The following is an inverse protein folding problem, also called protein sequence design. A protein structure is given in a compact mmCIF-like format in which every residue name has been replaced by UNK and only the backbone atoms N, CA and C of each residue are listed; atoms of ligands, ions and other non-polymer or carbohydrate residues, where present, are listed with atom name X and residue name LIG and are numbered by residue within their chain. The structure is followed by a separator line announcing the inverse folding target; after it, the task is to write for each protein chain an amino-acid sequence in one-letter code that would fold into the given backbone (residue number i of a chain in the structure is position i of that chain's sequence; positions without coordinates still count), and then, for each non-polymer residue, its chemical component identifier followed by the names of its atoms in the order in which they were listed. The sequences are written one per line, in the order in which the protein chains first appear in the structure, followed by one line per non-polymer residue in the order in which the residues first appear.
data_IF_879810329281
#
_entry.id   IF_879810329281
#
_cell.length_a   1.000
_cell.length_b   1.000
_cell.length_c   1.000
_cell.angle_alpha   90.00
_cell.angle_beta   90.00
_cell.angle_gamma   90.00
#
_symmetry.space_group_name_H-M   'P 1'
#
loop_
_entity.id
_entity.type
_entity.pdbx_description
1 polymer ?
#
# COMPACT_ATOMS: atom_id res chain seq x y z
N UNK A 1 -34.53 -4.85 -5.51
CA UNK A 1 -33.74 -5.78 -4.79
C UNK A 1 -32.24 -5.78 -4.69
N UNK A 2 -31.36 -4.78 -5.11
CA UNK A 2 -30.07 -4.30 -5.12
C UNK A 2 -30.00 -3.54 -4.07
N UNK A 3 -31.10 -2.14 -3.60
CA UNK A 3 -31.13 -1.22 -2.87
C UNK A 3 -31.15 -1.70 -1.02
N UNK A 4 -31.44 -3.10 -1.20
CA UNK A 4 -31.53 -3.90 0.11
C UNK A 4 -30.26 -4.31 0.45
N UNK A 5 -29.28 -4.56 -0.09
CA UNK A 5 -27.76 -5.53 -0.24
C UNK A 5 -26.82 -4.97 0.96
N UNK A 6 -26.73 -3.75 1.02
CA UNK A 6 -26.19 -2.58 1.71
C UNK A 6 -26.60 -2.60 2.67
N UNK A 7 -27.83 -2.14 2.85
CA UNK A 7 -28.51 -1.31 4.17
C UNK A 7 -27.90 -1.90 5.89
N UNK A 8 -27.72 -2.97 5.82
CA UNK A 8 -27.55 -3.49 7.01
C UNK A 8 -25.60 -3.10 7.26
N UNK A 9 -25.13 -2.69 6.50
CA UNK A 9 -23.81 -2.46 6.12
C UNK A 9 -23.83 -1.09 6.30
N UNK A 10 -24.38 -0.83 6.01
CA UNK A 10 -24.48 1.07 5.86
C UNK A 10 -25.00 1.37 7.41
N UNK A 11 -25.47 0.79 7.92
CA UNK A 11 -26.38 0.97 9.54
C UNK A 11 -25.24 0.40 10.20
N UNK A 12 -24.30 -0.75 9.84
CA UNK A 12 -23.03 -1.03 10.70
C UNK A 12 -22.18 0.23 11.07
N UNK A 13 -21.73 0.54 9.94
CA UNK A 13 -20.66 1.37 9.46
C UNK A 13 -21.42 2.97 10.27
N UNK A 14 -22.34 2.99 9.74
CA UNK A 14 -23.15 4.13 10.63
C UNK A 14 -22.98 4.50 12.29
N UNK A 15 -23.26 3.18 12.35
CA UNK A 15 -23.22 2.70 14.12
C UNK A 15 -21.41 3.15 14.83
N UNK A 16 -20.24 2.70 13.47
CA UNK A 16 -18.97 2.24 14.01
C UNK A 16 -18.28 3.96 14.17
N UNK A 17 -19.05 4.54 12.90
CA UNK A 17 -18.97 6.43 13.25
C UNK A 17 -18.85 7.22 14.65
N UNK A 18 -20.48 6.37 14.66
CA UNK A 18 -21.50 7.33 16.04
C UNK A 18 -19.99 6.75 17.42
N UNK A 19 -19.78 5.73 16.98
CA UNK A 19 -18.76 5.16 18.67
C UNK A 19 -17.52 5.71 18.71
N UNK A 20 -17.14 6.27 17.10
CA UNK A 20 -16.05 7.14 17.01
C UNK A 20 -15.54 8.23 18.03
N UNK A 21 -17.31 8.80 17.35
CA UNK A 21 -17.34 9.92 17.99
C UNK A 21 -17.68 9.80 19.60
N UNK A 22 -17.91 9.15 19.86
CA UNK A 22 -17.92 9.29 21.15
C UNK A 22 -16.50 8.75 22.37
N UNK A 23 -16.19 7.81 21.40
CA UNK A 23 -14.84 7.68 22.38
C UNK A 23 -13.62 8.54 22.19
N UNK A 24 -13.33 9.88 20.78
CA UNK A 24 -12.70 10.63 20.68
C UNK A 24 -13.82 11.96 21.62
N UNK A 25 -14.85 11.39 22.25
CA UNK A 25 -15.33 13.08 23.21
C UNK A 25 -15.24 12.31 24.84
N UNK A 26 -15.12 11.25 25.07
CA UNK A 26 -15.29 10.67 26.10
C UNK A 26 -14.29 10.05 26.91
N UNK A 27 -13.54 9.11 25.87
CA UNK A 27 -12.28 8.17 26.03
C UNK A 27 -11.25 9.14 26.36
N UNK A 28 -10.03 8.97 27.73
CA UNK A 28 -9.24 9.39 27.33
C UNK A 28 -7.79 9.54 26.89
N UNK A 29 -7.95 8.11 26.55
CA UNK A 29 -7.24 7.59 25.90
C UNK A 29 -7.19 7.86 24.21
N UNK A 30 -8.35 7.54 23.92
CA UNK A 30 -8.71 7.97 22.54
C UNK A 30 -8.87 9.55 21.79
N UNK A 31 -8.71 10.20 22.79
CA UNK A 31 -8.68 11.71 22.99
C UNK A 31 -7.39 12.56 22.79
N UNK A 32 -6.17 11.42 22.99
CA UNK A 32 -5.25 11.91 23.08
C UNK A 32 -4.33 11.46 21.80
N UNK A 33 -4.81 10.73 20.87
CA UNK A 33 -4.28 10.16 20.37
C UNK A 33 -4.46 11.21 18.54
N UNK A 34 -3.39 10.98 17.87
CA UNK A 34 -2.63 11.67 16.33
C UNK A 34 -2.67 10.31 15.63
N UNK A 35 -2.30 11.47 14.53
CA UNK A 35 -2.13 10.35 13.76
C UNK A 35 -0.26 9.72 13.84
N UNK A 36 0.57 10.47 14.10
CA UNK A 36 1.30 10.13 14.34
C UNK A 36 1.50 8.75 15.80
N UNK A 37 1.12 9.18 16.62
CA UNK A 37 0.99 8.07 17.67
C UNK A 37 -0.06 6.96 17.18
N UNK A 38 -1.26 6.53 16.38
CA UNK A 38 -1.53 5.49 15.51
C UNK A 38 -0.99 5.21 14.37
N UNK A 39 0.52 5.37 13.75
CA UNK A 39 1.17 4.54 12.89
C UNK A 39 1.94 3.75 13.37
N UNK A 40 2.48 3.19 14.47
CA UNK A 40 2.94 2.00 14.91
C UNK A 40 2.10 0.89 15.09
N UNK A 41 0.79 1.17 15.76
CA UNK A 41 -0.18 0.35 15.85
C UNK A 41 -1.33 -0.32 14.73
N UNK A 42 -1.46 0.63 13.31
CA UNK A 42 -1.66 0.60 12.00
C UNK A 42 -1.18 -0.56 11.48
N UNK A 43 0.61 -0.18 11.43
CA UNK A 43 1.83 -1.09 10.79
C UNK A 43 1.55 -2.25 11.47
N UNK A 44 1.03 -2.85 12.55
CA UNK A 44 1.26 -3.70 13.44
C UNK A 44 -0.41 -4.82 13.04
N UNK A 45 -1.67 -4.11 12.57
CA UNK A 45 -2.48 -4.49 12.48
C UNK A 45 -2.47 -5.05 10.70
N UNK A 46 -1.48 -4.64 10.37
CA UNK A 46 -1.04 -4.79 9.03
C UNK A 46 -0.05 -6.24 9.07
N UNK A 47 0.81 -6.48 10.22
CA UNK A 47 1.01 -7.68 9.94
C UNK A 47 0.37 -8.75 10.28
N UNK A 48 -0.17 -8.43 11.72
CA UNK A 48 -1.27 -9.43 12.23
C UNK A 48 -2.52 -9.84 10.81
N UNK A 49 -2.82 -9.20 10.27
CA UNK A 49 -3.43 -9.22 9.00
C UNK A 49 -2.87 -10.23 8.06
N UNK A 50 -1.47 -10.30 7.66
CA UNK A 50 -0.71 -10.91 6.91
C UNK A 50 -0.13 -12.23 7.43
N UNK A 51 -0.23 -12.20 8.63
CA UNK A 51 -0.25 -13.47 8.72
C UNK A 51 -1.20 -14.52 9.16
N UNK A 52 -2.51 -14.06 9.42
CA UNK A 52 -3.96 -14.81 9.81
C UNK A 52 -4.47 -14.87 8.26
N UNK A 53 -4.23 -14.58 7.20
CA UNK A 53 -3.75 -14.93 5.84
C UNK A 53 -2.94 -15.79 5.51
N UNK A 54 -1.65 -16.19 5.99
CA UNK A 54 -0.88 -16.95 6.04
C UNK A 54 -1.16 -18.15 6.71
N UNK A 55 -1.83 -18.00 7.56
CA UNK A 55 -2.13 -19.01 8.26
C UNK A 55 -3.96 -19.51 7.94
N UNK A 56 -4.40 -19.19 7.13
CA UNK A 56 -5.45 -19.62 6.51
C UNK A 56 -6.67 -19.02 7.72
N UNK A 57 -6.69 -18.32 8.55
CA UNK A 57 -7.28 -17.96 10.05
C UNK A 57 -8.41 -16.72 9.24
N UNK A 58 -9.87 -17.35 9.34
CA UNK A 58 -10.58 -17.03 8.72
C UNK A 58 -11.50 -16.24 10.12
N UNK A 59 -10.85 -16.41 11.05
CA UNK A 59 -11.74 -15.68 12.60
C UNK A 59 -10.66 -14.34 12.40
N UNK A 60 -9.07 -14.62 12.38
CA UNK A 60 -8.15 -13.78 12.51
C UNK A 60 -8.29 -12.75 12.07
N UNK A 61 -9.10 -12.85 10.20
CA UNK A 61 -8.93 -12.53 9.05
C UNK A 61 -9.81 -11.18 9.34
N UNK A 62 -11.05 -11.37 9.55
CA UNK A 62 -12.08 -11.18 9.93
C UNK A 62 -11.67 -10.00 11.02
N UNK A 63 -11.01 -10.25 11.85
CA UNK A 63 -10.68 -9.10 13.43
C UNK A 63 -9.80 -8.33 13.23
N UNK A 64 -8.74 -8.51 12.24
CA UNK A 64 -7.90 -7.82 11.46
C UNK A 64 -8.37 -6.37 10.50
N UNK A 65 -9.20 -6.98 10.08
CA UNK A 65 -9.67 -6.46 8.81
C UNK A 65 -10.58 -5.35 10.01
N UNK A 66 -11.44 -5.93 10.55
CA UNK A 66 -12.03 -4.80 12.00
C UNK A 66 -11.22 -3.65 12.15
N UNK A 67 -10.07 -4.35 13.02
CA UNK A 67 -9.02 -3.01 13.25
C UNK A 67 -8.28 -2.06 11.95
N UNK A 68 -8.00 -2.38 11.58
CA UNK A 68 -7.50 -1.77 9.98
C UNK A 68 -8.69 -0.80 9.64
N UNK A 69 -10.22 -1.34 9.72
CA UNK A 69 -11.12 -0.54 9.62
C UNK A 69 -11.39 0.34 10.81
N UNK A 70 -11.11 0.04 11.84
CA UNK A 70 -10.86 1.39 12.86
C UNK A 70 -10.10 2.44 12.78
N UNK A 71 -8.65 2.05 12.22
CA UNK A 71 -7.41 2.91 12.07
C UNK A 71 -7.83 4.31 10.77
N UNK A 72 -8.88 3.25 9.75
CA UNK A 72 -9.08 4.62 8.87
C UNK A 72 -10.42 4.96 9.40
N UNK A 73 -11.11 4.68 9.80
CA UNK A 73 -12.39 5.83 10.86
C UNK A 73 -11.68 6.91 11.42
N UNK A 74 -10.59 6.37 12.71
CA UNK A 74 -9.78 7.04 13.94
C UNK A 74 -9.42 8.45 12.90
N UNK A 75 -8.30 7.96 11.71
CA UNK A 75 -7.42 8.68 11.20
C UNK A 75 -8.84 9.79 10.44
N UNK A 76 -9.72 8.96 10.07
CA UNK A 76 -10.79 10.18 9.02
C UNK A 76 -11.56 11.70 10.06
N UNK A 77 -11.75 10.76 11.12
CA UNK A 77 -11.87 11.29 12.55
C UNK A 77 -10.60 12.53 12.93
N UNK A 78 -9.61 12.32 12.82
CA UNK A 78 -8.60 13.18 13.31
C UNK A 78 -8.43 14.14 11.91
N UNK A 79 -8.83 13.83 10.99
CA UNK A 79 -8.30 14.61 9.79
C UNK A 79 -9.68 15.57 10.13
N UNK A 80 -11.07 15.23 10.13
CA UNK A 80 -12.20 16.00 10.65
C UNK A 80 -12.19 17.32 11.71
N UNK A 81 -11.85 16.53 12.95
CA UNK A 81 -11.45 17.45 13.93
C UNK A 81 -10.17 18.72 13.87
N UNK A 82 -9.88 18.32 12.28
CA UNK A 82 -8.69 19.26 12.01
C UNK A 82 -9.12 20.15 11.02
N UNK A 83 -10.25 20.14 10.45
CA UNK A 83 -10.73 20.50 9.24
C UNK A 83 -9.68 19.99 7.95
N UNK A 84 -9.42 19.31 7.77
CA UNK A 84 -8.84 19.01 6.28
C UNK A 84 -9.21 17.98 5.59
N UNK A 85 -9.84 16.58 6.42
CA UNK A 85 -10.85 15.60 5.38
C UNK A 85 -11.51 14.95 6.44
N UNK A 86 -12.67 14.10 6.01
CA UNK A 86 -13.73 13.13 6.64
C UNK A 86 -13.74 12.02 6.38
N UNK A 87 -14.08 11.16 6.44
CA UNK A 87 -14.34 9.47 6.17
C UNK A 87 -15.51 9.58 4.95
N UNK A 88 -16.22 10.63 4.51
CA UNK A 88 -16.57 11.10 3.54
C UNK A 88 -15.86 11.06 2.18
N UNK A 89 -15.07 12.33 2.80
CA UNK A 89 -13.72 12.34 1.79
C UNK A 89 -13.14 10.85 1.20
N UNK A 90 -12.30 10.41 2.23
CA UNK A 90 -11.33 9.08 1.48
C UNK A 90 -12.61 8.36 1.02
N UNK A 91 -13.58 7.77 0.86
CA UNK A 91 -14.15 6.94 0.64
C UNK A 91 -14.58 7.72 -1.28
N UNK A 92 -15.20 9.28 -0.71
CA UNK A 92 -15.64 9.33 -2.46
C UNK A 92 -13.96 9.51 -2.94
N UNK A 93 -12.51 9.75 -3.11
CA UNK A 93 -11.68 9.72 -3.52
C UNK A 93 -11.24 8.00 -3.89
N UNK A 94 -11.50 7.14 -3.00
CA UNK A 94 -11.35 6.13 -3.15
C UNK A 94 -12.15 5.48 -4.36
N UNK A 95 -13.27 5.95 -4.56
CA UNK A 95 -14.74 5.54 -5.47
C UNK A 95 -14.28 5.92 -6.93
N UNK A 96 -13.79 7.48 -6.41
CA UNK A 96 -13.39 8.07 -8.11
C UNK A 96 -12.41 7.18 -8.52
N UNK A 97 -11.17 7.05 -7.36
CA UNK A 97 -9.87 6.25 -8.55
C UNK A 97 -10.07 4.95 -8.98
N UNK A 98 -10.99 4.31 -7.90
CA UNK A 98 -11.68 3.08 -8.17
C UNK A 98 -12.25 3.38 -10.18
N UNK A 99 -12.81 4.08 -10.57
CA UNK A 99 -13.86 4.00 -11.61
C UNK A 99 -13.29 4.41 -12.66
N UNK A 100 -12.17 5.80 -12.23
CA UNK A 100 -11.38 6.27 -13.40
C UNK A 100 -9.87 5.11 -13.46
N UNK A 101 -9.75 3.78 -12.30
CA UNK A 101 -8.28 3.03 -12.99
C UNK A 101 -9.19 2.06 -13.48
N UNK A 102 -10.38 1.29 -13.72
CA UNK A 102 -11.26 0.60 -14.40
C UNK A 102 -12.24 0.82 -15.20
N UNK A 103 -11.35 1.29 -16.62
CA UNK A 103 -12.29 2.26 -17.57
C UNK A 103 -12.73 0.79 -18.63
N UNK A 104 -12.33 -0.75 -18.65
CA UNK A 104 -12.95 -1.51 -19.10
C UNK A 104 -13.89 -1.95 -18.18
N UNK A 105 -14.05 -1.56 -16.75
CA UNK A 105 -15.61 -1.73 -16.21
C UNK A 105 -16.70 -0.72 -16.29
N UNK A 106 -15.93 0.51 -16.21
CA UNK A 106 -16.94 2.07 -16.42
C UNK A 106 -16.60 3.02 -17.49
N UNK A 107 -15.99 1.96 -18.25
CA UNK A 107 -16.24 3.06 -19.54
C UNK A 107 -15.95 1.91 -20.44
N UNK A 108 -15.54 2.47 -21.87
CA UNK A 108 -15.65 1.40 -23.15
C UNK A 108 -14.39 0.76 -24.02
N UNK A 109 -13.04 0.67 -22.88
CA UNK A 109 -11.55 0.16 -23.11
C UNK A 109 -12.40 -1.16 -22.72
N UNK A 110 -11.43 -1.83 -23.81
CA UNK A 110 -11.35 -3.67 -24.24
C UNK A 110 -10.27 -3.71 -23.78
N UNK A 111 -10.50 -4.75 -22.46
CA UNK A 111 -8.94 -5.76 -22.26
C UNK A 111 -9.31 -7.30 -21.84
N UNK A 112 -8.83 -8.07 -22.44
CA UNK A 112 -8.52 -9.93 -22.77
C UNK A 112 -8.38 -10.27 -21.05
N UNK A 113 -7.60 -9.52 -20.75
CA UNK A 113 -7.03 -10.65 -19.65
C UNK A 113 -6.03 -9.77 -19.11
N UNK A 114 -5.72 -10.24 -17.26
CA UNK A 114 -4.93 -9.51 -16.63
C UNK A 114 -4.22 -8.92 -16.90
N UNK A 115 -3.00 -8.84 -17.92
CA UNK A 115 -2.07 -8.28 -18.04
C UNK A 115 -2.39 -7.41 -18.83
N UNK A 116 -3.75 -7.18 -19.83
CA UNK A 116 -4.07 -6.35 -20.62
C UNK A 116 -4.55 -4.82 -19.18
N UNK A 117 -4.87 -5.25 -17.85
CA UNK A 117 -5.55 -4.37 -17.22
C UNK A 117 -4.71 -3.61 -16.41
N UNK A 118 -3.73 -4.81 -16.05
CA UNK A 118 -2.15 -4.17 -15.50
C UNK A 118 -1.46 -2.86 -16.27
N UNK A 119 -1.23 -3.05 -17.48
CA UNK A 119 -0.46 -2.17 -18.60
C UNK A 119 -1.59 -0.74 -18.72
N UNK A 120 -2.74 -0.88 -18.39
CA UNK A 120 -4.38 0.02 -18.79
C UNK A 120 -3.70 0.82 -17.45
N UNK A 121 -3.69 0.16 -16.06
CA UNK A 121 -3.51 1.08 -15.17
C UNK A 121 -2.01 1.57 -14.91
N UNK A 122 -1.07 0.63 -15.18
CA UNK A 122 0.15 1.55 -15.42
C UNK A 122 0.18 3.10 -16.06
N UNK A 123 -0.52 3.26 -16.87
CA UNK A 123 -0.09 4.23 -18.39
C UNK A 123 -1.32 5.17 -17.90
N UNK A 124 -2.79 5.20 -17.12
CA UNK A 124 -3.36 5.59 -15.92
C UNK A 124 -2.86 6.54 -14.97
N UNK A 125 -1.79 5.68 -14.61
CA UNK A 125 -1.01 6.18 -13.31
C UNK A 125 -0.04 7.35 -13.95
N UNK A 126 0.77 6.76 -14.86
CA UNK A 126 1.43 8.10 -15.84
C UNK A 126 0.63 9.78 -16.25
N UNK A 127 -0.72 9.30 -16.60
CA UNK A 127 -1.42 10.40 -16.63
C UNK A 127 -1.64 11.14 -15.22
N UNK A 128 -1.64 10.59 -13.98
CA UNK A 128 -2.07 10.76 -12.88
C UNK A 128 -1.13 12.13 -12.35
N UNK A 129 -0.15 12.32 -13.02
CA UNK A 129 1.14 13.34 -12.70
C UNK A 129 2.13 12.06 -12.02
N UNK A 130 2.23 11.64 -12.72
CA UNK A 130 3.71 10.19 -11.97
C UNK A 130 4.99 10.90 -12.94
N UNK A 131 5.57 11.36 -12.29
CA UNK A 131 7.21 12.02 -13.01
C UNK A 131 7.60 10.82 -13.31
N UNK A 132 7.81 9.46 -12.87
CA UNK A 132 8.14 8.30 -13.07
C UNK A 132 7.83 6.89 -12.88
N UNK A 133 7.62 5.90 -13.65
CA UNK A 133 7.46 4.37 -12.86
C UNK A 133 7.34 3.86 -11.28
N UNK A 134 8.59 4.76 -11.36
CA UNK A 134 9.08 4.41 -9.44
C UNK A 134 8.33 5.26 -8.82
N UNK A 135 7.96 6.32 -9.37
CA UNK A 135 6.82 6.92 -8.26
C UNK A 135 5.27 6.24 -7.74
N UNK A 136 5.68 6.74 -6.40
CA UNK A 136 4.79 5.88 -5.35
C UNK A 136 4.97 4.76 -4.77
N UNK A 137 6.77 4.29 -5.13
CA UNK A 137 7.33 3.10 -4.43
C UNK A 137 7.96 4.55 -2.88
N UNK A 138 7.36 4.12 -1.82
CA UNK A 138 7.44 5.17 -0.49
C UNK A 138 8.99 4.56 -0.05
N UNK A 139 9.54 5.45 0.67
CA UNK A 139 11.10 5.93 1.15
C UNK A 139 10.58 4.76 2.82
N UNK A 140 9.47 5.05 3.05
CA UNK A 140 9.36 4.22 4.63
C UNK A 140 8.95 2.98 4.14
N UNK A 141 8.84 2.13 2.82
CA UNK A 141 9.23 0.76 2.96
C UNK A 141 10.12 -0.06 3.83
N UNK A 142 10.09 -0.93 4.34
CA UNK A 142 11.16 -2.12 4.39
C UNK A 142 11.63 -2.57 3.13
N UNK A 143 12.90 -2.47 3.43
CA UNK A 143 14.34 -2.14 2.47
C UNK A 143 13.66 -3.75 1.35
N UNK A 144 13.67 -5.18 1.49
CA UNK A 144 13.20 -6.09 1.17
C UNK A 144 11.71 -5.70 -0.02
N UNK A 145 10.48 -5.26 0.72
CA UNK A 145 9.39 -4.82 0.15
C UNK A 145 9.24 -3.71 -0.65
N UNK A 146 10.38 -3.25 -0.46
CA UNK A 146 10.82 -1.77 -1.47
C UNK A 146 11.18 -2.37 -2.90
N UNK A 147 12.70 -3.37 -2.23
CA UNK A 147 13.47 -3.90 -3.92
C UNK A 147 12.39 -4.69 -4.92
N UNK A 148 11.47 -5.63 -3.94
CA UNK A 148 10.46 -6.46 -4.55
C UNK A 148 9.23 -5.49 -5.55
N UNK A 149 9.18 -4.06 -4.57
CA UNK A 149 8.02 -3.40 -5.52
C UNK A 149 8.94 -2.83 -6.23
N UNK A 150 10.29 -2.48 -6.48
CA UNK A 150 10.77 -1.71 -7.67
C UNK A 150 10.97 -2.63 -8.48
N UNK A 151 11.15 -3.97 -8.88
CA UNK A 151 11.50 -5.05 -9.64
C UNK A 151 9.95 -5.06 -10.46
N UNK A 152 9.30 -5.39 -9.35
CA UNK A 152 7.53 -5.61 -10.05
C UNK A 152 7.47 -4.41 -11.03
N UNK A 153 7.73 -3.33 -10.64
CA UNK A 153 7.48 -1.79 -11.13
C UNK A 153 8.24 -1.93 -12.77
N UNK A 154 9.30 -2.35 -12.70
CA UNK A 154 10.28 -2.17 -13.89
C UNK A 154 9.90 -4.15 -14.82
N UNK A 155 9.33 -4.56 -14.57
CA UNK A 155 9.09 -5.54 -15.07
C UNK A 155 7.65 -5.28 -15.68
N UNK A 156 6.86 -4.10 -15.33
CA UNK A 156 5.48 -4.18 -16.04
C UNK A 156 5.63 -3.06 -16.87
N UNK A 157 6.77 -2.64 -17.04
CA UNK A 157 7.29 -1.43 -18.08
C UNK A 157 8.45 -2.00 -19.19
N UNK A 158 8.48 -3.66 -18.97
CA UNK A 158 9.21 -4.49 -20.13
C UNK A 158 11.04 -4.69 -19.56
N UNK A 159 11.03 -4.15 -18.49
CA UNK A 159 12.44 -4.17 -17.91
C UNK A 159 12.35 -5.09 -16.95
N UNK A 160 13.00 -6.23 -17.39
CA UNK A 160 12.59 -7.90 -16.64
C UNK A 160 13.83 -8.93 -17.52
N UNK A 161 14.14 -9.66 -16.70
CA UNK A 161 15.33 -10.51 -17.37
C UNK A 161 14.27 -11.55 -17.85
N UNK A 162 15.21 -12.09 -18.98
CA UNK A 162 14.36 -13.10 -19.83
C UNK A 162 14.94 -14.50 -19.26
N UNK A 163 16.20 -14.17 -18.32
CA UNK A 163 16.59 -16.13 -18.03
C UNK A 163 17.18 -15.50 -16.75
N UNK A 164 16.73 -16.51 -15.84
CA UNK A 164 17.09 -16.69 -14.75
C UNK A 164 18.79 -16.55 -14.32
N UNK A 165 19.66 -17.35 -15.86
CA UNK A 165 20.82 -17.36 -15.41
C UNK A 165 21.35 -15.99 -15.93
N UNK A 166 20.78 -14.92 -16.46
CA UNK A 166 21.37 -13.15 -16.22
C UNK A 166 21.22 -12.53 -15.03
N UNK A 167 20.35 -13.29 -14.32
CA UNK A 167 20.16 -13.11 -12.43
C UNK A 167 21.77 -13.00 -11.88
N UNK A 168 21.67 -14.50 -12.01
CA UNK A 168 23.03 -15.25 -11.78
C UNK A 168 23.96 -14.26 -11.96
N UNK A 169 24.60 -13.74 -12.74
CA UNK A 169 25.36 -13.33 -13.79
C UNK A 169 25.77 -11.73 -12.84
N UNK A 170 24.52 -11.14 -12.94
CA UNK A 170 24.33 -9.67 -12.43
C UNK A 170 24.96 -9.99 -10.72
N UNK A 171 24.36 -11.05 -10.12
CA UNK A 171 24.71 -11.47 -8.94
C UNK A 171 26.35 -11.27 -8.78
N UNK A 172 26.79 -12.29 -9.65
CA UNK A 172 28.65 -12.59 -9.31
C UNK A 172 29.43 -11.14 -9.68
N UNK A 173 28.93 -10.35 -10.46
CA UNK A 173 29.20 -9.27 -11.05
C UNK A 173 29.22 -7.84 -9.57
N UNK A 174 28.26 -7.66 -9.16
CA UNK A 174 28.06 -6.95 -7.91
C UNK A 174 28.72 -7.91 -6.92
N UNK A 175 29.19 -9.19 -6.40
CA UNK A 175 29.90 -9.64 -5.49
C UNK A 175 31.28 -8.77 -5.41
N UNK A 176 31.53 -9.50 -7.01
CA UNK A 176 33.23 -9.35 -7.78
C UNK A 176 33.31 -7.45 -7.23
N UNK A 177 32.65 -6.68 -7.52
CA UNK A 177 32.48 -5.18 -7.12
C UNK A 177 32.43 -5.40 -5.92
N UNK A 178 32.05 -5.76 -4.82
CA UNK A 178 32.30 -5.59 -3.76
C UNK A 178 33.53 -5.99 -3.05
N UNK A 179 33.91 -7.26 -3.51
CA UNK A 179 35.22 -7.74 -2.90
C UNK A 179 36.17 -6.74 -3.67
N UNK A 180 36.52 -5.79 -4.76
CA UNK A 180 36.89 -5.20 -5.07
C UNK A 180 37.22 -3.63 -4.60
N UNK A 181 35.83 -3.01 -3.44
CA UNK A 181 35.69 -2.32 -3.15
C UNK A 181 36.31 -2.10 -1.51
N UNK A 182 35.97 -3.76 -0.63
CA UNK A 182 36.51 -4.13 0.32
C UNK A 182 38.50 -4.30 -0.32
N UNK A 183 38.83 -4.92 -0.87
CA UNK A 183 40.10 -5.47 -1.13
C UNK A 183 40.92 -3.84 -1.84
N UNK A 184 40.73 -3.00 -1.91
CA UNK A 184 41.12 -1.55 -2.18
C UNK A 184 40.93 -0.75 -0.90
N UNK A 185 40.39 -1.22 0.19
CA UNK A 185 39.90 -0.61 1.29
C UNK A 185 39.31 1.53 0.74
N UNK A 186 38.29 1.29 -0.24
CA UNK A 186 37.43 2.21 -0.63
C UNK A 186 37.45 3.12 0.41
N UNK A 187 36.47 3.87 0.25
CA UNK A 187 35.61 4.58 1.87
C UNK A 187 34.17 3.65 1.79
N UNK A 188 33.79 3.69 3.38
CA UNK A 188 32.75 2.96 4.05
C UNK A 188 31.46 3.22 2.93
N UNK A 189 31.04 4.50 2.58
CA UNK A 189 30.07 4.56 1.57
C UNK A 189 30.28 3.84 0.50
N UNK A 190 30.98 3.58 0.15
CA UNK A 190 31.01 2.90 -1.46
C UNK A 190 30.83 1.33 -0.90
N UNK A 191 31.46 0.95 -0.13
CA UNK A 191 31.50 -0.53 0.55
C UNK A 191 29.49 -0.71 0.90
N UNK A 192 29.32 0.44 1.35
CA UNK A 192 27.84 -0.16 2.02
C UNK A 192 26.75 0.31 0.46
N UNK A 193 27.62 1.00 -0.39
CA UNK A 193 26.70 1.02 -1.89
C UNK A 193 26.96 -0.57 -2.59
N UNK A 194 27.68 -1.27 -2.97
CA UNK A 194 28.38 -2.29 -3.48
C UNK A 194 26.99 -3.44 -2.60
N UNK A 195 27.58 -3.24 -1.29
CA UNK A 195 26.90 -4.27 -0.59
C UNK A 195 25.12 -3.98 -0.36
N UNK A 196 24.75 -2.88 -1.14
CA UNK A 196 23.16 -2.80 -1.05
C UNK A 196 22.68 -3.28 -2.33
N UNK A 197 23.50 -3.57 -3.61
CA UNK A 197 23.22 -3.73 -4.98
C UNK A 197 23.13 -5.21 -4.55
#
# INVERSE_FOLDING_TARGET
MEENKYKEAQASFSKLLTIMDELREKCPWDKKQTNLSLKSNTIEEVYELAQAIEDDDKQEIKKELGDLLLHVVFYSKIGSEQGEFDIKAVIDSLCEKLIRRHPHIYGEVKVENAEDVKKTWEQIKMTEGRESVFSGVQKALDSLIKAYRLQEKAAGVGFDWNEPSQVWDKVQEELQELEEEVKNKNSQEKIEEEFGD
#
